data_IF_023382711121
#
_entry.id   IF_023382711121
#
_cell.length_a   1.000
_cell.length_b   1.000
_cell.length_c   1.000
_cell.angle_alpha   90.00
_cell.angle_beta   90.00
_cell.angle_gamma   90.00
#
_symmetry.space_group_name_H-M   'P 1'
#
loop_
_entity.id
_entity.type
_entity.pdbx_description
1 polymer ?
#
# COMPACT_ATOMS: atom_id res chain seq x y z
N UNK A 1 42.88 9.29 4.53
CA UNK A 1 42.20 10.65 4.41
C UNK A 1 40.85 9.06 3.75
N UNK A 2 39.55 9.91 4.39
CA UNK A 2 38.47 9.93 3.58
C UNK A 2 38.14 8.43 3.44
N UNK A 3 37.43 7.87 4.42
CA UNK A 3 36.09 6.76 4.69
C UNK A 3 34.93 6.72 5.56
N UNK A 4 34.55 7.96 4.74
CA UNK A 4 32.60 8.29 5.16
C UNK A 4 31.64 8.34 4.34
N UNK A 5 32.39 8.23 3.12
CA UNK A 5 30.79 8.49 2.43
C UNK A 5 29.89 7.58 1.60
N UNK A 6 30.18 6.37 2.52
CA UNK A 6 29.07 5.14 1.79
C UNK A 6 28.19 4.85 2.61
N UNK A 7 27.47 4.95 3.63
CA UNK A 7 26.31 4.98 4.60
C UNK A 7 25.22 6.19 4.12
N UNK A 8 25.37 7.13 3.97
CA UNK A 8 24.38 8.31 3.63
C UNK A 8 23.50 7.74 2.30
N UNK A 9 24.25 7.41 1.50
CA UNK A 9 23.74 6.77 0.12
C UNK A 9 22.60 5.78 0.20
N UNK A 10 22.78 5.10 1.33
CA UNK A 10 21.74 3.58 1.38
C UNK A 10 20.51 4.36 2.34
N UNK A 11 20.66 5.34 3.47
CA UNK A 11 19.87 5.70 3.89
C UNK A 11 19.23 6.59 2.64
N UNK A 12 19.31 7.17 1.90
CA UNK A 12 18.20 7.98 0.82
C UNK A 12 18.09 7.09 0.05
N UNK A 13 18.85 6.76 -0.59
CA UNK A 13 17.58 5.10 -1.24
C UNK A 13 17.11 4.43 -0.86
N UNK A 14 17.15 4.03 0.24
CA UNK A 14 15.89 3.25 1.14
C UNK A 14 14.66 4.66 1.26
N UNK A 15 15.11 5.96 1.50
CA UNK A 15 13.89 6.68 1.52
C UNK A 15 13.13 7.17 0.69
N UNK A 16 13.84 6.92 -0.31
CA UNK A 16 13.53 7.31 -2.25
C UNK A 16 12.59 6.02 -2.53
N UNK A 17 13.04 4.71 -2.05
CA UNK A 17 11.93 3.41 -2.66
C UNK A 17 11.44 3.22 -1.95
N UNK A 18 11.28 4.09 0.25
CA UNK A 18 9.77 3.92 0.93
C UNK A 18 8.86 5.14 0.42
N UNK A 19 9.28 5.73 0.09
CA UNK A 19 7.83 6.96 -0.40
C UNK A 19 7.65 6.10 -2.03
N UNK A 20 8.28 5.20 -2.67
CA UNK A 20 8.12 4.95 -3.92
C UNK A 20 7.15 3.63 -3.73
N UNK A 21 7.10 2.89 -2.52
CA UNK A 21 6.89 1.54 -2.41
C UNK A 21 5.58 1.90 -1.74
N UNK A 22 5.34 3.02 -0.96
CA UNK A 22 4.34 3.42 0.06
C UNK A 22 3.21 3.99 -1.12
N UNK A 23 3.69 4.53 -2.40
CA UNK A 23 3.11 5.00 -3.47
C UNK A 23 2.35 4.03 -4.33
N UNK A 24 3.13 2.69 -4.39
CA UNK A 24 2.62 1.74 -5.11
C UNK A 24 1.50 0.84 -4.14
N UNK A 25 2.20 0.80 -3.10
CA UNK A 25 1.07 0.10 -2.11
C UNK A 25 -0.51 0.82 -1.90
N UNK A 26 -0.01 2.39 -2.00
CA UNK A 26 -1.55 2.91 -2.08
C UNK A 26 -1.95 2.75 -3.63
N UNK A 27 -1.87 2.88 -4.45
CA UNK A 27 -2.00 2.46 -6.06
C UNK A 27 -2.75 1.33 -6.28
N UNK A 28 -1.78 0.18 -5.09
CA UNK A 28 -2.43 -1.25 -5.32
C UNK A 28 -3.84 -1.30 -4.68
N UNK A 29 -3.83 -0.57 -3.42
CA UNK A 29 -4.87 -0.62 -2.91
C UNK A 29 -5.76 0.26 -2.99
N UNK A 30 -5.85 1.19 -3.75
CA UNK A 30 -6.81 1.81 -3.99
C UNK A 30 -7.22 0.78 -5.51
N UNK A 31 -6.28 0.67 -6.53
CA UNK A 31 -6.98 -0.85 -7.30
C UNK A 31 -8.15 -2.08 -6.87
N UNK A 32 -8.09 -2.38 -5.49
CA UNK A 32 -8.20 -3.41 -4.87
C UNK A 32 -9.93 -2.92 -4.40
N UNK A 33 -9.74 -1.40 -3.92
CA UNK A 33 -11.15 -0.64 -3.48
C UNK A 33 -11.93 -0.61 -4.65
N UNK A 34 -11.12 -0.38 -5.82
CA UNK A 34 -11.75 -0.15 -6.91
C UNK A 34 -12.22 -1.69 -7.87
N UNK A 35 -11.87 -2.73 -7.40
CA UNK A 35 -12.26 -3.62 -7.78
C UNK A 35 -13.25 -4.40 -6.92
N UNK A 36 -13.72 -4.08 -5.80
CA UNK A 36 -14.58 -4.28 -5.01
C UNK A 36 -15.80 -3.61 -5.41
N UNK A 37 -16.85 -4.41 -6.04
CA UNK A 37 -18.16 -4.30 -6.55
C UNK A 37 -19.27 -4.84 -5.17
N UNK A 38 -18.68 -5.37 -4.13
CA UNK A 38 -19.53 -5.97 -3.13
C UNK A 38 -20.23 -4.87 -1.84
N UNK A 39 -20.02 -3.65 -2.16
CA UNK A 39 -20.22 -2.66 -1.09
C UNK A 39 -20.20 -0.78 -2.47
N UNK A 40 -21.10 -0.66 -2.19
CA UNK A 40 -21.71 0.89 -3.57
C UNK A 40 -21.11 2.03 -2.33
N UNK A 41 -20.41 1.87 -2.27
CA UNK A 41 -19.51 3.09 -1.14
C UNK A 41 -18.30 4.02 -2.17
N UNK A 42 -18.31 5.16 -1.66
CA UNK A 42 -17.42 5.78 -2.15
C UNK A 42 -16.03 5.44 -1.47
N UNK A 43 -14.45 5.33 -2.29
CA UNK A 43 -13.36 4.97 -1.88
C UNK A 43 -12.64 5.40 -1.00
N UNK A 44 -13.25 6.82 0.03
CA UNK A 44 -12.94 7.41 1.30
C UNK A 44 -13.76 6.21 2.05
N UNK A 45 -15.14 6.20 2.10
CA UNK A 45 -15.67 4.96 2.53
C UNK A 45 -15.38 3.82 3.01
N UNK A 46 -15.08 2.76 1.95
CA UNK A 46 -14.59 2.00 1.91
C UNK A 46 -13.24 1.47 2.69
N UNK A 47 -12.27 2.97 2.56
CA UNK A 47 -11.30 2.40 3.11
C UNK A 47 -11.34 2.68 4.64
N UNK A 48 -12.25 3.63 5.28
CA UNK A 48 -12.90 4.34 6.31
C UNK A 48 -13.28 2.24 6.68
N UNK A 49 -14.04 1.97 5.78
CA UNK A 49 -14.72 0.65 6.36
C UNK A 49 -13.43 -0.56 6.55
N UNK A 50 -12.82 -0.68 5.57
CA UNK A 50 -11.61 -1.29 6.33
C UNK A 50 -10.66 -1.13 6.92
N UNK A 51 -10.58 0.14 7.63
CA UNK A 51 -9.56 0.48 8.69
C UNK A 51 -10.81 0.08 10.24
N UNK A 52 -12.03 0.15 10.17
CA UNK A 52 -12.74 -0.47 11.06
C UNK A 52 -13.54 -2.00 11.13
N UNK A 53 -13.54 -2.29 10.27
CA UNK A 53 -13.79 -3.83 10.02
C UNK A 53 -12.54 -4.80 9.08
N UNK A 54 -12.18 -5.66 10.31
CA UNK A 54 -10.94 -6.73 9.68
C UNK A 54 -11.62 -7.64 8.89
N UNK A 55 -12.85 -7.72 8.70
CA UNK A 55 -13.32 -8.93 7.98
C UNK A 55 -13.61 -8.24 6.20
N UNK A 56 -14.01 -6.81 6.60
CA UNK A 56 -13.78 -6.24 4.87
C UNK A 56 -12.36 -6.40 4.15
N UNK A 57 -11.73 -5.84 5.67
CA UNK A 57 -10.34 -5.82 5.04
C UNK A 57 -10.04 -7.28 4.81
N UNK A 58 -10.05 -8.48 5.26
CA UNK A 58 -9.59 -9.78 4.87
C UNK A 58 -10.26 -9.77 3.52
N UNK A 59 -11.45 -9.85 3.24
CA UNK A 59 -12.26 -9.50 1.85
C UNK A 59 -11.70 -9.38 1.03
N UNK A 60 -11.29 -7.77 1.33
CA UNK A 60 -10.75 -6.92 0.25
C UNK A 60 -9.13 -7.54 -0.29
N UNK A 61 -8.51 -8.02 0.84
CA UNK A 61 -7.22 -8.75 0.58
C UNK A 61 -7.51 -10.05 -0.04
N UNK A 62 -8.45 -10.91 -0.27
CA UNK A 62 -8.81 -11.83 -0.85
C UNK A 62 -9.24 -11.99 -2.36
N UNK A 63 -9.36 -10.34 -2.91
CA UNK A 63 -9.33 -10.03 -3.54
C UNK A 63 -8.08 -9.38 -4.39
N UNK A 64 -7.31 -9.56 -3.42
CA UNK A 64 -5.66 -8.98 -4.05
C UNK A 64 -5.29 -10.37 -4.86
N UNK A 65 -4.62 -10.49 -6.51
CA UNK A 65 -4.25 -11.75 -7.08
C UNK A 65 -3.54 -12.26 -5.79
N UNK A 66 -4.03 -13.14 -5.68
CA UNK A 66 -2.84 -14.18 -4.95
C UNK A 66 -1.79 -14.32 -5.53
N UNK A 67 -0.57 -13.09 -6.09
CA UNK A 67 0.26 -13.95 -6.54
C UNK A 67 0.94 -15.28 -5.86
N UNK A 68 1.30 -16.08 -6.60
CA UNK A 68 1.90 -17.75 -6.04
C UNK A 68 2.77 -17.54 -5.87
#
# INVERSE_FOLDING_TARGET
MMDMTFREDQLRIRKRNAAQNAAILRRMALNLLKRDTTVKKSLRQKRKYCAWNPEYLMHILSLAPSSP
#
